data_IF_698379744852
#
_entry.id   IF_698379744852
#
_cell.length_a   1.000
_cell.length_b   1.000
_cell.length_c   1.000
_cell.angle_alpha   90.00
_cell.angle_beta   90.00
_cell.angle_gamma   90.00
#
_symmetry.space_group_name_H-M   'P 1'
#
loop_
_entity.id
_entity.type
_entity.pdbx_description
1 polymer ?
#
# COMPACT_ATOMS: atom_id res chain seq x y z
N UNK A 1 33.79 -18.97 21.77
CA UNK A 1 33.77 -17.76 20.24
C UNK A 1 32.85 -18.30 19.37
N UNK A 2 32.04 -17.37 19.98
CA UNK A 2 31.08 -17.85 19.09
C UNK A 2 30.70 -16.44 18.07
N UNK A 3 31.12 -17.15 16.28
CA UNK A 3 31.19 -16.35 15.63
C UNK A 3 29.83 -15.78 15.20
N UNK A 4 29.15 -14.50 15.44
CA UNK A 4 28.14 -14.10 14.75
C UNK A 4 28.00 -14.14 13.06
N UNK A 5 27.37 -15.31 12.47
CA UNK A 5 27.30 -15.01 11.15
C UNK A 5 26.55 -13.70 10.60
N UNK A 6 26.76 -13.32 9.45
CA UNK A 6 27.06 -11.89 9.03
C UNK A 6 25.08 -11.48 9.12
N UNK A 7 24.75 -10.77 9.75
CA UNK A 7 23.40 -10.03 9.61
C UNK A 7 23.36 -10.21 8.33
N UNK A 8 22.66 -10.65 7.27
CA UNK A 8 22.07 -10.57 5.91
C UNK A 8 20.84 -10.26 6.26
N UNK A 9 21.16 -8.27 5.72
CA UNK A 9 19.57 -7.75 5.64
C UNK A 9 18.46 -8.46 5.41
N UNK A 10 18.05 -8.58 6.39
CA UNK A 10 16.11 -9.46 6.01
C UNK A 10 15.94 -8.35 5.10
N UNK A 11 15.51 -9.16 3.62
CA UNK A 11 14.60 -8.76 2.70
C UNK A 11 13.18 -8.06 3.64
N UNK A 12 13.15 -6.47 3.94
CA UNK A 12 12.02 -5.99 4.72
C UNK A 12 10.81 -6.67 4.40
N UNK A 13 10.68 -7.76 4.87
CA UNK A 13 9.48 -8.73 5.20
C UNK A 13 8.47 -7.93 5.90
N UNK A 14 7.26 -7.40 4.85
CA UNK A 14 5.88 -7.27 5.40
C UNK A 14 5.61 -7.95 6.95
N UNK A 15 5.07 -7.75 7.97
CA UNK A 15 4.85 -8.70 8.58
C UNK A 15 3.44 -8.27 9.48
N UNK A 16 2.72 -8.74 9.65
CA UNK A 16 1.62 -8.58 10.39
C UNK A 16 1.57 -9.19 11.40
N UNK A 17 1.41 -8.91 13.22
CA UNK A 17 1.22 -9.28 13.97
C UNK A 17 0.38 -8.97 14.92
N UNK A 18 -0.33 -9.96 15.22
CA UNK A 18 -1.14 -9.53 16.78
C UNK A 18 -0.43 -9.23 17.99
N UNK A 19 -0.66 -8.36 18.35
CA UNK A 19 -0.16 -7.57 19.75
C UNK A 19 -1.37 -8.06 21.00
N UNK A 20 -0.81 -9.21 21.83
CA UNK A 20 -1.94 -9.72 22.70
C UNK A 20 -2.05 -8.49 23.33
N UNK A 21 -1.18 -7.70 24.02
CA UNK A 21 -1.34 -6.75 25.06
C UNK A 21 -2.73 -5.72 24.85
N UNK A 22 -2.50 -5.69 23.21
CA UNK A 22 -3.62 -4.22 23.24
C UNK A 22 -4.79 -4.84 22.33
N UNK A 23 -4.60 -6.34 21.97
CA UNK A 23 -5.57 -7.01 21.04
C UNK A 23 -5.73 -6.34 19.44
N UNK A 24 -4.90 -6.06 19.28
CA UNK A 24 -4.41 -4.81 17.85
C UNK A 24 -3.48 -6.10 16.94
N UNK A 25 -4.18 -5.92 15.53
CA UNK A 25 -3.09 -6.42 14.66
C UNK A 25 -2.58 -5.29 14.26
N UNK A 26 -0.69 -5.60 13.85
CA UNK A 26 0.21 -4.65 13.97
C UNK A 26 0.80 -4.89 12.06
N UNK A 27 1.02 -3.59 11.18
CA UNK A 27 1.54 -4.10 10.17
C UNK A 27 2.94 -3.34 10.09
N UNK A 28 3.58 -3.95 10.06
CA UNK A 28 5.08 -3.41 9.52
C UNK A 28 5.39 -3.44 8.25
N UNK A 29 5.41 -2.00 7.38
CA UNK A 29 6.04 -2.28 5.85
C UNK A 29 6.36 -0.96 5.26
N UNK A 30 5.92 -0.69 4.39
CA UNK A 30 5.84 0.44 3.31
C UNK A 30 3.98 0.57 3.28
N UNK A 31 4.60 2.17 3.94
CA UNK A 31 3.08 3.10 3.59
C UNK A 31 3.49 4.13 2.42
N UNK A 32 1.74 4.45 2.39
CA UNK A 32 2.01 5.63 1.72
C UNK A 32 0.71 6.68 2.40
N UNK A 33 1.01 7.63 3.09
CA UNK A 33 -0.03 8.66 4.07
C UNK A 33 -1.17 9.22 3.11
N UNK A 34 -0.95 9.03 1.92
CA UNK A 34 -2.01 10.24 1.07
C UNK A 34 -1.85 10.18 -0.29
N UNK A 35 -2.51 9.22 -1.01
CA UNK A 35 -2.71 8.83 -2.47
C UNK A 35 -3.71 9.17 -3.10
N UNK A 36 -4.05 10.53 -3.71
CA UNK A 36 -5.34 10.18 -4.81
C UNK A 36 -5.89 9.15 -5.45
N UNK A 37 -6.87 7.92 -5.36
CA UNK A 37 -7.12 7.19 -6.43
C UNK A 37 -8.81 7.58 -7.17
N UNK A 38 -8.43 6.85 -8.39
CA UNK A 38 -9.58 7.68 -9.47
C UNK A 38 -9.63 6.81 -10.38
N UNK A 39 -11.12 6.35 -10.75
CA UNK A 39 -11.21 5.75 -12.40
C UNK A 39 -11.72 4.11 -11.76
N UNK A 40 -12.27 4.26 -10.67
CA UNK A 40 -12.65 2.84 -9.87
C UNK A 40 -13.44 3.08 -9.41
N UNK A 41 -14.03 3.83 -9.29
CA UNK A 41 -15.85 4.00 -8.97
C UNK A 41 -16.78 3.29 -9.04
N UNK A 42 -16.93 3.17 -10.47
CA UNK A 42 -17.48 2.40 -11.18
C UNK A 42 -17.38 0.46 -11.20
N UNK A 43 -18.46 -0.13 -10.93
CA UNK A 43 -18.21 -1.53 -10.50
C UNK A 43 -18.50 -2.56 -11.80
N UNK A 44 -18.20 -2.10 -12.56
CA UNK A 44 -18.12 -2.51 -14.22
C UNK A 44 -16.80 -3.13 -14.76
N UNK A 45 -16.85 -4.65 -14.36
CA UNK A 45 -15.89 -5.41 -14.94
C UNK A 45 -15.64 -5.67 -16.32
N UNK A 46 -14.51 -5.16 -16.81
CA UNK A 46 -14.03 -5.19 -18.20
C UNK A 46 -13.62 -6.58 -17.98
N UNK A 47 -13.19 -7.63 -18.35
CA UNK A 47 -12.61 -9.05 -18.78
C UNK A 47 -11.36 -8.94 -17.99
N UNK A 48 -10.37 -8.12 -17.80
CA UNK A 48 -9.22 -7.77 -17.32
C UNK A 48 -9.22 -6.66 -15.98
N UNK A 49 -10.57 -6.42 -15.29
CA UNK A 49 -11.04 -5.89 -14.17
C UNK A 49 -10.37 -4.26 -14.33
N UNK A 50 -10.80 -3.65 -13.21
CA UNK A 50 -11.08 -2.34 -13.50
C UNK A 50 -9.70 -1.34 -13.56
N UNK A 51 -9.46 -0.58 -14.23
CA UNK A 51 -8.25 0.17 -14.24
C UNK A 51 -9.02 1.53 -13.77
N UNK A 52 -7.93 2.09 -13.24
CA UNK A 52 -7.59 3.63 -12.67
C UNK A 52 -6.25 3.88 -12.48
N UNK A 53 -6.12 5.05 -11.38
CA UNK A 53 -4.67 5.58 -11.17
C UNK A 53 -4.39 5.98 -9.92
N UNK A 54 -3.09 5.74 -9.42
CA UNK A 54 -2.77 6.02 -8.37
C UNK A 54 -2.33 7.71 -8.05
N UNK A 55 -2.19 8.52 -7.92
CA UNK A 55 -1.67 10.30 -7.97
C UNK A 55 -0.78 10.16 -6.29
N UNK A 56 -0.04 10.52 -6.50
CA UNK A 56 0.83 10.37 -5.10
C UNK A 56 1.62 11.70 -5.72
N UNK A 57 2.14 12.41 -4.39
CA UNK A 57 2.65 13.58 -4.15
C UNK A 57 4.37 13.43 -3.89
N UNK A 58 5.36 13.67 -4.50
CA UNK A 58 6.90 13.24 -3.93
C UNK A 58 7.21 14.37 -3.02
N UNK A 59 8.47 14.36 -2.84
CA UNK A 59 9.09 15.13 -1.78
C UNK A 59 9.13 16.50 -2.14
N UNK A 60 9.28 16.84 -3.60
CA UNK A 60 9.31 18.06 -4.22
C UNK A 60 7.97 18.69 -4.51
N UNK A 61 6.93 18.17 -4.43
CA UNK A 61 5.22 18.47 -4.38
C UNK A 61 5.37 18.12 -6.12
N UNK A 62 5.62 17.59 -6.87
CA UNK A 62 5.51 16.56 -8.15
C UNK A 62 4.21 15.72 -8.24
N UNK A 63 3.28 15.94 -8.86
CA UNK A 63 2.62 14.92 -8.75
C UNK A 63 2.60 13.77 -10.09
N UNK A 64 2.69 12.34 -9.50
CA UNK A 64 3.37 10.83 -10.17
C UNK A 64 2.09 10.02 -9.89
N UNK A 65 1.55 9.57 -11.14
CA UNK A 65 0.40 9.19 -11.47
C UNK A 65 0.79 7.57 -11.75
N UNK A 66 0.16 6.53 -11.38
CA UNK A 66 0.47 4.91 -11.59
C UNK A 66 -0.85 4.61 -11.87
N UNK A 67 -0.76 3.52 -13.49
CA UNK A 67 -1.70 2.73 -13.30
C UNK A 67 -2.39 1.41 -12.70
N UNK A 68 -3.10 1.18 -12.21
CA UNK A 68 -3.74 0.27 -11.04
C UNK A 68 -4.88 -0.07 -11.72
N UNK A 69 -4.82 -1.43 -11.01
CA UNK A 69 -5.87 -2.57 -11.46
C UNK A 69 -6.68 -2.78 -9.98
N UNK A 70 -8.03 -2.82 -10.13
CA UNK A 70 -9.01 -3.88 -8.75
C UNK A 70 -9.78 -5.01 -9.64
N UNK A 71 -9.36 -5.77 -9.29
CA UNK A 71 -10.02 -7.48 -9.58
C UNK A 71 -11.04 -8.04 -9.16
N UNK A 72 -11.33 -7.09 -8.08
CA UNK A 72 -12.73 -7.75 -7.53
C UNK A 72 -14.03 -6.65 -7.63
N UNK A 73 -15.46 -6.80 -7.85
CA UNK A 73 -16.11 -5.80 -8.35
C UNK A 73 -16.77 -5.08 -7.18
N UNK A 74 -16.37 -4.58 -5.67
CA UNK A 74 -16.58 -3.60 -5.37
C UNK A 74 -15.95 -2.00 -6.12
N UNK A 75 -16.52 -1.10 -6.02
CA UNK A 75 -16.08 0.37 -6.20
C UNK A 75 -15.38 0.91 -5.18
N UNK A 76 -14.14 1.53 -5.90
CA UNK A 76 -12.93 1.78 -5.00
C UNK A 76 -13.35 3.38 -5.05
N UNK A 77 -14.49 4.59 -4.21
CA UNK A 77 -14.41 5.63 -4.38
C UNK A 77 -13.19 6.40 -4.89
N UNK A 78 -13.80 7.83 -5.36
CA UNK A 78 -12.80 8.80 -5.96
C UNK A 78 -11.99 9.65 -4.49
N UNK A 79 -10.73 9.29 -3.85
CA UNK A 79 -10.84 10.08 -2.73
C UNK A 79 -8.78 9.88 -2.61
N UNK A 80 -8.86 11.00 -1.57
CA UNK A 80 -7.78 10.65 -0.84
C UNK A 80 -7.85 9.30 0.01
N UNK A 81 -6.74 8.04 -0.11
CA UNK A 81 -5.94 7.02 0.94
C UNK A 81 -5.16 6.96 1.48
N UNK A 82 -4.98 6.45 2.82
CA UNK A 82 -3.75 6.04 3.19
C UNK A 82 -3.58 4.52 2.76
N UNK A 83 -2.18 4.15 2.24
CA UNK A 83 -1.98 2.75 1.64
C UNK A 83 -1.14 2.05 2.39
N UNK A 84 -1.30 1.08 2.47
CA UNK A 84 -0.23 -0.27 2.92
C UNK A 84 0.21 -1.34 1.94
N UNK A 85 1.44 -1.34 1.82
CA UNK A 85 1.63 -2.96 0.68
C UNK A 85 1.98 -3.88 1.17
N UNK A 86 1.01 -4.81 0.74
CA UNK A 86 0.54 -6.28 1.32
C UNK A 86 1.41 -7.01 1.05
N UNK A 87 1.99 -7.33 -0.11
CA UNK A 87 2.98 -7.75 -0.75
C UNK A 87 4.35 -6.95 -2.05
N UNK A 88 4.88 -6.01 -1.40
CA UNK A 88 5.77 -4.83 -1.98
C UNK A 88 6.33 -5.56 -2.77
N UNK A 89 6.83 -6.59 -3.37
CA UNK A 89 7.40 -7.47 -4.42
C UNK A 89 5.90 -7.95 -5.55
N UNK A 90 4.79 -8.41 -5.35
CA UNK A 90 3.85 -8.43 -6.12
C UNK A 90 2.94 -6.95 -6.33
N UNK A 91 3.71 -6.29 -5.50
CA UNK A 91 2.82 -4.81 -6.41
C UNK A 91 1.34 -4.54 -5.75
N UNK A 92 1.38 -5.41 -4.60
CA UNK A 92 -0.54 -5.51 -4.10
C UNK A 92 -0.48 -4.25 -3.25
N UNK A 93 -1.82 -3.21 -3.28
CA UNK A 93 -1.81 -2.19 -2.18
C UNK A 93 -2.96 -2.32 -1.71
N UNK A 94 -3.10 -1.97 -0.02
CA UNK A 94 -4.06 -1.90 0.58
C UNK A 94 -4.46 -0.53 0.44
N UNK A 95 -5.74 0.01 0.25
CA UNK A 95 -6.09 1.23 0.37
C UNK A 95 -6.79 1.30 1.55
N UNK A 96 -6.83 2.06 2.64
CA UNK A 96 -7.62 2.46 3.72
C UNK A 96 -7.70 3.92 3.95
N UNK A 97 -8.36 3.80 5.27
CA UNK A 97 -8.25 5.40 6.26
C UNK A 97 -7.67 5.52 7.22
N UNK A 98 -7.25 6.59 7.76
CA UNK A 98 -6.93 6.42 9.07
C UNK A 98 -7.84 7.25 10.06
N UNK A 99 -8.34 6.66 11.10
CA UNK A 99 -9.23 7.21 12.56
C UNK A 99 -8.76 8.45 12.81
N UNK A 100 -9.52 8.68 13.73
CA UNK A 100 -8.98 9.96 14.60
C UNK A 100 -7.95 9.42 15.54
N UNK A 101 -8.04 7.87 16.10
CA UNK A 101 -6.76 7.16 16.39
C UNK A 101 -5.84 6.66 16.11
N UNK A 102 -5.19 7.26 14.73
CA UNK A 102 -4.09 7.01 13.90
C UNK A 102 -4.57 5.42 13.13
N UNK A 103 -5.66 4.29 13.33
CA UNK A 103 -5.84 2.77 12.87
C UNK A 103 -5.99 3.44 11.61
N UNK A 104 -5.73 1.79 11.19
CA UNK A 104 -5.59 1.61 9.42
C UNK A 104 -7.21 0.77 9.47
N UNK A 105 -8.16 1.66 8.81
CA UNK A 105 -9.51 1.08 8.10
C UNK A 105 -9.36 0.47 6.66
N UNK A 106 -9.07 -0.58 6.48
CA UNK A 106 -9.02 -1.02 5.17
C UNK A 106 -10.62 -1.08 4.72
N UNK A 107 -10.34 -0.44 3.24
CA UNK A 107 -11.72 0.19 2.50
C UNK A 107 -11.58 -0.65 0.93
N UNK A 108 -10.27 -0.86 0.99
CA UNK A 108 -10.25 -2.32 -0.73
C UNK A 108 -8.72 -3.08 -0.76
N UNK A 109 -8.55 -3.05 -2.07
CA UNK A 109 -7.52 -3.58 -2.43
C UNK A 109 -6.90 -3.37 -4.28
N UNK A 110 -5.90 -2.98 -4.76
CA UNK A 110 -5.53 -2.85 -5.99
C UNK A 110 -4.34 -3.67 -6.34
N UNK A 111 -3.87 -3.69 -7.31
CA UNK A 111 -2.44 -4.01 -7.91
C UNK A 111 -1.73 -2.44 -8.74
N UNK A 112 -0.34 -3.14 -8.79
CA UNK A 112 -0.33 -1.48 -9.74
C UNK A 112 -0.46 -2.25 -11.51
N UNK A 113 -0.45 -2.03 -11.96
CA UNK A 113 -0.74 -2.47 -13.73
C UNK A 113 0.86 -3.05 -14.09
N UNK A 114 1.54 -2.22 -14.28
CA UNK A 114 2.98 -2.58 -14.34
C UNK A 114 3.79 -3.21 -12.88
N UNK A 115 2.97 -4.13 -12.53
CA UNK A 115 4.05 -4.42 -10.73
C UNK A 115 5.12 -4.17 -10.50
N UNK A 116 6.28 -4.63 -11.42
CA UNK A 116 7.55 -4.53 -10.78
C UNK A 116 8.10 -2.99 -10.87
N UNK A 117 7.61 -2.53 -12.36
CA UNK A 117 8.17 -0.94 -12.50
C UNK A 117 7.29 -0.04 -11.74
N UNK A 118 6.21 -0.43 -11.51
CA UNK A 118 5.56 0.45 -10.23
C UNK A 118 6.24 0.66 -9.11
N UNK A 119 6.29 -0.66 -8.38
CA UNK A 119 6.89 -0.59 -7.44
C UNK A 119 8.55 -0.15 -7.46
N UNK A 120 9.40 -0.38 -8.29
CA UNK A 120 11.08 0.04 -8.45
C UNK A 120 10.66 1.74 -8.50
N UNK A 121 9.67 2.30 -9.27
CA UNK A 121 9.96 3.71 -9.61
C UNK A 121 8.84 4.34 -8.40
N UNK A 122 8.26 3.64 -7.80
CA UNK A 122 7.27 4.58 -6.44
C UNK A 122 8.81 4.34 -5.49
N UNK A 123 9.20 3.19 -5.35
CA UNK A 123 10.58 3.26 -4.16
C UNK A 123 11.20 4.47 -4.53
N UNK A 124 11.86 5.04 -5.74
CA UNK A 124 12.83 5.86 -6.21
C UNK A 124 12.54 7.00 -6.32
N UNK A 125 10.93 7.41 -6.01
CA UNK A 125 10.17 8.23 -5.65
C UNK A 125 10.88 8.62 -4.19
N UNK A 126 10.57 7.55 -3.23
CA UNK A 126 11.09 8.05 -1.96
C UNK A 126 9.50 8.28 -1.46
N UNK A 127 8.57 8.29 -2.03
CA UNK A 127 7.04 8.37 -1.07
C UNK A 127 6.45 7.72 -0.33
N UNK A 128 6.98 6.23 -0.45
CA UNK A 128 6.93 5.42 0.10
C UNK A 128 7.89 5.33 1.44
N UNK A 129 7.45 4.52 2.85
CA UNK A 129 8.06 4.80 3.99
C UNK A 129 7.88 3.83 4.61
N UNK A 130 8.76 2.98 5.44
CA UNK A 130 8.80 2.00 6.41
C UNK A 130 7.98 2.86 7.50
N UNK A 131 6.94 1.70 8.29
CA UNK A 131 6.07 2.25 9.11
C UNK A 131 5.24 1.32 9.47
N UNK A 132 5.27 1.60 11.23
CA UNK A 132 4.23 0.16 11.95
C UNK A 132 2.79 0.65 11.66
N UNK A 133 1.96 0.15 11.67
CA UNK A 133 0.73 0.79 11.70
C UNK A 133 -0.19 -0.40 12.56
N UNK A 134 -1.17 0.58 13.28
CA UNK A 134 -2.14 -0.52 13.62
C UNK A 134 -3.57 -0.87 12.98
N UNK A 135 -3.82 -1.95 12.41
CA UNK A 135 -5.08 -2.23 11.49
C UNK A 135 -6.21 -2.22 12.87
N UNK A 136 -7.10 -1.65 12.43
CA UNK A 136 -8.72 -1.88 12.26
C UNK A 136 -9.72 -2.83 11.95
#
# INVERSE_FOLDING_TARGET
>A
MTELLPVHESPLREDVHRDEETDNDRYEGVNIEKGYVRGLAMGNMERNGRRGELVVQDRDGTNHTFEIVATHQYPIPEDFYALISGRWELGFWVVGRRTPDQRFEKVSTFRMYEQTKGTQRLARLGVGKWSRNCLS
#
